data_IF_119619413166
#
_entry.id   IF_119619413166
#
_cell.length_a   1.000
_cell.length_b   1.000
_cell.length_c   1.000
_cell.angle_alpha   90.00
_cell.angle_beta   90.00
_cell.angle_gamma   90.00
#
_symmetry.space_group_name_H-M   'P 1'
#
loop_
_entity.id
_entity.type
_entity.pdbx_description
1 polymer ?
#
# COMPACT_ATOMS: atom_id res chain seq x y z
N UNK A 1 82.59 -23.53 -58.64
CA UNK A 1 82.41 -23.27 -59.58
C UNK A 1 80.68 -22.64 -59.76
N UNK A 2 80.33 -21.89 -59.33
CA UNK A 2 80.33 -20.80 -60.47
C UNK A 2 78.50 -21.10 -61.23
N UNK A 3 77.69 -20.03 -61.70
CA UNK A 3 77.94 -18.36 -61.04
C UNK A 3 76.54 -17.99 -62.52
N UNK A 4 75.96 -17.10 -62.24
CA UNK A 4 75.11 -15.84 -62.90
C UNK A 4 73.69 -16.42 -62.72
N UNK A 5 72.90 -16.01 -62.88
CA UNK A 5 71.79 -14.36 -63.27
C UNK A 5 71.60 -14.62 -64.12
N UNK A 6 70.21 -13.72 -64.20
CA UNK A 6 69.72 -13.23 -65.11
C UNK A 6 68.43 -12.21 -64.09
N UNK A 7 68.39 -10.92 -64.54
CA UNK A 7 67.52 -9.59 -64.24
C UNK A 7 66.42 -10.07 -65.12
N UNK A 8 65.31 -9.19 -64.83
CA UNK A 8 64.55 -8.41 -65.13
C UNK A 8 63.16 -8.59 -64.79
N UNK A 9 61.99 -7.64 -63.66
CA UNK A 9 61.20 -6.34 -64.42
C UNK A 9 59.92 -6.19 -63.35
N UNK A 10 60.26 -4.67 -63.10
CA UNK A 10 59.89 -3.91 -62.22
C UNK A 10 58.30 -4.41 -62.48
N UNK A 11 56.98 -3.96 -61.87
CA UNK A 11 55.70 -3.53 -62.33
C UNK A 11 55.15 -3.01 -60.41
N UNK A 12 55.61 -2.38 -60.42
CA UNK A 12 54.68 -1.89 -59.22
C UNK A 12 53.82 -1.39 -59.40
N UNK A 13 52.49 -2.36 -59.09
CA UNK A 13 51.05 -2.08 -58.83
C UNK A 13 50.57 -1.72 -57.11
N UNK A 14 50.44 -0.53 -57.14
CA UNK A 14 49.89 -0.10 -55.51
C UNK A 14 48.83 -0.11 -55.41
N UNK A 15 48.01 -1.48 -55.02
CA UNK A 15 46.95 -1.70 -54.44
C UNK A 15 46.90 -1.22 -52.90
N UNK A 16 46.27 -0.43 -52.46
CA UNK A 16 46.01 0.32 -50.92
C UNK A 16 44.91 -1.29 -50.57
N UNK A 17 45.62 -1.95 -49.78
CA UNK A 17 44.86 -2.85 -48.78
C UNK A 17 44.51 -1.92 -47.44
N UNK A 18 42.95 -1.55 -48.16
CA UNK A 18 42.25 -0.93 -46.96
C UNK A 18 41.81 -2.23 -45.94
N UNK A 19 42.45 -1.90 -44.66
CA UNK A 19 41.75 -2.93 -44.05
C UNK A 19 40.02 -3.27 -43.58
N UNK A 20 39.46 -3.51 -44.29
CA UNK A 20 38.06 -4.36 -43.98
C UNK A 20 38.22 -4.87 -42.48
N UNK A 21 38.14 -3.94 -41.58
CA UNK A 21 37.51 -4.35 -40.11
C UNK A 21 36.10 -5.03 -40.67
N UNK A 22 36.45 -6.74 -40.30
CA UNK A 22 35.28 -7.61 -40.48
C UNK A 22 34.42 -6.99 -38.64
N UNK A 23 33.58 -6.30 -38.87
CA UNK A 23 32.88 -6.13 -37.81
C UNK A 23 32.38 -7.54 -37.21
N UNK A 24 32.95 -7.74 -35.87
CA UNK A 24 32.00 -9.16 -35.58
C UNK A 24 30.57 -8.84 -35.63
N UNK A 25 29.99 -9.45 -36.15
CA UNK A 25 27.75 -9.81 -36.06
C UNK A 25 28.39 -9.34 -34.43
N UNK A 26 27.71 -8.09 -34.56
CA UNK A 26 26.69 -7.91 -33.13
C UNK A 26 25.84 -9.06 -32.58
N UNK A 27 26.22 -9.84 -31.61
CA UNK A 27 25.29 -10.21 -31.08
C UNK A 27 24.06 -9.60 -30.80
N UNK A 28 23.02 -10.21 -31.02
CA UNK A 28 21.51 -9.22 -31.06
C UNK A 28 21.64 -9.39 -29.55
N UNK A 29 21.52 -8.18 -28.79
CA UNK A 29 21.52 -7.79 -27.08
C UNK A 29 20.50 -8.67 -27.25
N UNK A 30 20.34 -9.89 -26.56
CA UNK A 30 18.91 -10.46 -26.33
C UNK A 30 18.48 -9.88 -24.52
N UNK A 31 17.85 -8.85 -25.17
CA UNK A 31 17.38 -8.57 -23.71
C UNK A 31 17.11 -8.99 -22.42
N UNK A 32 17.22 -8.92 -21.27
CA UNK A 32 16.58 -9.57 -20.30
C UNK A 32 15.50 -9.63 -20.16
N UNK A 33 14.21 -9.72 -18.64
CA UNK A 33 13.16 -9.64 -18.56
C UNK A 33 12.87 -8.29 -18.19
N UNK A 34 14.22 -7.54 -17.70
CA UNK A 34 14.14 -6.44 -17.56
C UNK A 34 14.17 -4.89 -18.60
N UNK A 35 15.48 -5.46 -19.40
CA UNK A 35 15.55 -5.16 -20.48
C UNK A 35 14.18 -4.81 -21.55
N UNK A 36 13.21 -5.80 -21.58
CA UNK A 36 12.11 -5.78 -22.50
C UNK A 36 10.93 -5.31 -21.50
N UNK A 37 11.04 -5.22 -20.42
CA UNK A 37 9.97 -4.14 -19.60
C UNK A 37 10.52 -2.40 -20.18
N UNK A 38 12.01 -2.42 -19.98
CA UNK A 38 12.25 -0.90 -19.97
C UNK A 38 12.00 -0.67 -21.81
N UNK A 39 11.81 -1.31 -22.55
CA UNK A 39 11.53 -0.86 -23.98
C UNK A 39 10.00 -0.98 -24.27
N UNK A 40 9.37 -1.10 -23.81
CA UNK A 40 7.86 -0.82 -23.69
C UNK A 40 7.32 0.39 -23.45
N UNK A 41 6.83 0.86 -24.15
CA UNK A 41 6.01 2.24 -24.36
C UNK A 41 5.02 1.71 -22.79
N UNK A 42 4.79 2.81 -21.68
CA UNK A 42 4.02 3.19 -20.68
C UNK A 42 2.69 2.43 -20.90
N UNK A 43 1.75 2.81 -21.95
CA UNK A 43 0.43 2.62 -22.49
C UNK A 43 0.59 1.53 -22.44
N UNK A 44 1.60 0.60 -22.50
CA UNK A 44 1.69 -0.97 -23.16
C UNK A 44 1.91 -2.28 -22.41
N UNK A 45 2.61 -1.56 -21.16
CA UNK A 45 3.09 -2.27 -19.46
C UNK A 45 1.87 -3.35 -19.36
N UNK A 46 2.20 -4.27 -19.21
CA UNK A 46 1.06 -5.38 -18.57
C UNK A 46 1.83 -5.76 -17.16
N UNK A 47 1.06 -6.44 -15.94
CA UNK A 47 1.44 -7.13 -14.94
C UNK A 47 2.41 -8.10 -15.12
N UNK A 48 2.06 -8.66 -16.14
CA UNK A 48 3.48 -10.28 -16.62
C UNK A 48 4.92 -9.73 -16.89
N UNK A 49 4.69 -8.50 -17.55
CA UNK A 49 5.96 -7.55 -17.98
C UNK A 49 7.16 -7.29 -16.69
N UNK A 50 6.12 -6.79 -15.59
CA UNK A 50 7.00 -6.07 -14.52
C UNK A 50 7.11 -7.55 -13.64
N UNK A 51 6.43 -8.10 -13.61
CA UNK A 51 6.39 -9.80 -12.83
C UNK A 51 7.68 -10.33 -13.34
N UNK A 52 7.54 -10.54 -14.57
CA UNK A 52 8.98 -11.03 -15.34
C UNK A 52 10.64 -10.30 -15.03
N UNK A 53 10.39 -9.11 -14.76
CA UNK A 53 11.56 -8.14 -14.55
C UNK A 53 11.86 -8.68 -13.08
N UNK A 54 10.59 -8.88 -12.07
CA UNK A 54 10.99 -8.77 -10.40
C UNK A 54 11.57 -10.31 -10.64
N UNK A 55 11.15 -11.27 -10.98
CA UNK A 55 11.18 -12.96 -10.67
C UNK A 55 13.08 -13.50 -11.59
N UNK A 56 13.00 -12.30 -12.48
CA UNK A 56 14.46 -12.10 -13.13
C UNK A 56 15.66 -11.73 -12.49
N UNK A 57 15.37 -11.25 -11.65
CA UNK A 57 16.80 -10.52 -9.87
C UNK A 57 17.33 -11.95 -9.47
N UNK A 58 17.99 -12.03 -9.01
CA UNK A 58 18.55 -13.37 -8.96
C UNK A 58 19.17 -13.01 -7.27
N UNK A 59 18.56 -14.08 -6.54
CA UNK A 59 18.66 -14.47 -5.24
C UNK A 59 20.04 -13.86 -4.63
N UNK A 60 20.36 -13.10 -4.02
CA UNK A 60 21.40 -12.78 -3.29
C UNK A 60 21.74 -13.30 -1.36
N UNK A 61 22.12 -14.44 -1.32
CA UNK A 61 22.10 -15.50 0.38
C UNK A 61 22.96 -14.41 1.09
N UNK A 62 23.80 -13.28 0.86
CA UNK A 62 24.37 -12.82 1.69
C UNK A 62 24.03 -11.51 2.51
N UNK A 63 23.08 -10.67 1.23
CA UNK A 63 22.00 -9.71 1.16
C UNK A 63 20.92 -9.90 2.20
N UNK A 64 20.25 -11.14 1.67
CA UNK A 64 19.41 -12.18 2.34
C UNK A 64 19.44 -12.22 3.60
N UNK A 65 20.21 -12.29 3.66
CA UNK A 65 20.70 -13.18 5.50
C UNK A 65 20.58 -12.21 6.32
N UNK A 66 21.28 -11.22 5.57
CA UNK A 66 21.14 -9.73 6.78
C UNK A 66 19.93 -9.03 7.14
N UNK A 67 19.18 -8.99 5.96
CA UNK A 67 17.94 -8.71 5.57
C UNK A 67 17.17 -9.40 6.90
N UNK A 68 17.07 -11.02 6.48
CA UNK A 68 16.48 -11.79 7.36
C UNK A 68 16.64 -11.99 9.27
N UNK A 69 18.16 -11.79 9.66
CA UNK A 69 18.63 -11.08 10.78
C UNK A 69 17.97 -10.20 11.37
N UNK A 70 18.03 -9.17 10.63
CA UNK A 70 17.40 -7.89 11.03
C UNK A 70 15.60 -7.94 11.06
N UNK A 71 15.04 -8.24 10.02
CA UNK A 71 13.44 -8.36 9.87
C UNK A 71 13.32 -9.25 11.29
N UNK A 72 13.96 -10.48 11.60
CA UNK A 72 14.03 -11.02 13.09
C UNK A 72 14.27 -10.84 14.04
N UNK A 73 15.00 -9.78 14.61
CA UNK A 73 15.49 -9.22 15.44
C UNK A 73 14.04 -8.10 15.45
N UNK A 74 13.87 -7.03 14.73
CA UNK A 74 12.88 -5.92 14.86
C UNK A 74 11.40 -6.95 15.25
N UNK A 75 11.32 -7.71 14.87
CA UNK A 75 9.96 -8.45 15.10
C UNK A 75 10.11 -9.16 16.67
N UNK A 76 11.29 -9.94 17.16
CA UNK A 76 11.64 -10.29 18.01
C UNK A 76 11.43 -9.22 19.42
N UNK A 77 12.00 -8.44 19.16
CA UNK A 77 12.42 -7.35 20.13
C UNK A 77 11.72 -6.16 20.08
N UNK A 78 10.93 -5.43 18.91
CA UNK A 78 10.20 -4.46 19.01
C UNK A 78 8.35 -4.71 18.75
N UNK A 79 8.10 -5.85 18.16
CA UNK A 79 6.55 -6.40 17.96
C UNK A 79 6.26 -6.90 18.86
N UNK A 80 5.46 -6.11 19.77
CA UNK A 80 4.58 -6.24 21.38
C UNK A 80 4.00 -7.48 20.95
N UNK A 81 2.95 -7.25 20.44
CA UNK A 81 1.64 -8.64 19.84
C UNK A 81 1.84 -9.64 19.02
N UNK A 82 3.12 -10.36 19.78
CA UNK A 82 3.91 -11.56 19.46
C UNK A 82 2.86 -12.42 19.79
N UNK A 83 2.34 -12.47 21.21
CA UNK A 83 1.59 -13.49 22.46
C UNK A 83 0.13 -13.70 21.76
N UNK A 84 0.15 -12.02 21.17
CA UNK A 84 -1.64 -12.07 21.00
C UNK A 84 -1.55 -12.77 19.82
N UNK A 85 -0.65 -12.62 18.54
CA UNK A 85 -0.68 -13.52 17.27
C UNK A 85 -0.71 -14.50 17.57
N UNK A 86 -0.68 -15.45 18.32
CA UNK A 86 -0.22 -16.66 18.74
C UNK A 86 -1.24 -17.38 19.73
N UNK A 87 -2.43 -16.20 20.30
CA UNK A 87 -3.70 -16.72 20.62
C UNK A 87 -5.09 -17.30 19.75
N UNK A 88 -5.23 -18.53 19.86
CA UNK A 88 -6.36 -18.69 19.47
C UNK A 88 -8.01 -18.54 19.65
N UNK A 89 -7.91 -18.17 21.15
CA UNK A 89 -9.24 -17.79 21.48
C UNK A 89 -9.73 -15.89 21.45
N UNK A 90 -9.09 -15.31 20.43
CA UNK A 90 -9.67 -13.98 19.92
C UNK A 90 -11.51 -14.12 19.49
N UNK A 91 -12.33 -13.75 20.38
CA UNK A 91 -13.75 -13.71 19.66
C UNK A 91 -13.64 -13.31 17.99
N UNK A 92 -15.18 -14.10 17.65
CA UNK A 92 -15.19 -13.71 16.32
C UNK A 92 -16.30 -12.05 16.47
N UNK A 93 -15.43 -11.36 15.45
CA UNK A 93 -15.31 -11.48 14.08
C UNK A 93 -13.58 -12.20 14.11
N UNK A 94 -12.89 -11.14 15.24
CA UNK A 94 -11.66 -10.95 15.49
C UNK A 94 -10.53 -12.22 15.15
N UNK A 95 -11.12 -13.21 15.39
CA UNK A 95 -10.57 -14.74 15.06
C UNK A 95 -9.34 -14.93 14.18
N UNK A 96 -8.71 -14.99 14.07
CA UNK A 96 -7.56 -15.48 12.90
C UNK A 96 -6.70 -16.43 13.17
N UNK A 97 -6.50 -17.47 12.48
CA UNK A 97 -5.27 -18.21 12.37
C UNK A 97 -4.33 -17.96 13.57
N UNK A 98 -3.81 -18.49 14.41
CA UNK A 98 -2.76 -18.42 15.14
C UNK A 98 -1.54 -18.05 14.25
N UNK A 99 -0.49 -17.22 14.85
CA UNK A 99 0.71 -16.73 13.40
C UNK A 99 2.23 -16.39 14.79
N UNK A 100 2.74 -17.99 14.57
CA UNK A 100 3.96 -17.65 14.77
C UNK A 100 5.23 -16.89 14.10
N UNK A 101 5.11 -15.75 14.17
CA UNK A 101 5.95 -14.88 13.11
C UNK A 101 7.54 -15.27 12.89
N UNK A 102 8.18 -15.30 14.03
CA UNK A 102 9.84 -15.79 14.19
C UNK A 102 9.48 -17.44 13.82
N UNK A 103 8.47 -18.10 14.62
CA UNK A 103 9.48 -18.97 13.26
C UNK A 103 9.36 -19.51 11.90
N UNK A 104 8.33 -18.50 11.66
CA UNK A 104 8.05 -18.73 10.13
C UNK A 104 8.99 -17.93 9.51
N UNK A 105 9.51 -16.48 9.99
CA UNK A 105 11.19 -15.82 9.59
C UNK A 105 12.31 -16.88 9.67
N UNK A 106 12.46 -18.12 10.29
CA UNK A 106 13.30 -18.94 10.64
C UNK A 106 13.09 -19.83 9.41
N UNK A 107 11.70 -20.72 9.13
CA UNK A 107 11.36 -21.10 7.96
C UNK A 107 11.96 -20.56 6.48
N UNK A 108 11.71 -19.09 6.12
CA UNK A 108 12.20 -18.51 5.03
C UNK A 108 13.23 -18.78 5.66
N UNK A 109 14.31 -18.62 6.19
CA UNK A 109 15.74 -18.75 6.21
C UNK A 109 16.75 -20.22 6.11
N UNK A 110 15.88 -21.02 5.72
CA UNK A 110 15.87 -22.68 5.62
C UNK A 110 15.77 -22.81 4.28
N UNK A 111 14.86 -22.01 3.75
CA UNK A 111 14.11 -21.95 2.22
C UNK A 111 15.24 -21.70 0.99
N UNK A 112 14.96 -22.56 0.18
CA UNK A 112 15.97 -22.05 -1.12
C UNK A 112 15.63 -21.39 -2.00
N UNK A 113 15.96 -20.02 -2.41
CA UNK A 113 15.36 -18.77 -3.42
C UNK A 113 16.23 -19.04 -4.19
N UNK A 114 15.99 -18.73 -5.51
CA UNK A 114 16.44 -18.40 -6.75
C UNK A 114 16.03 -16.79 -7.29
N UNK A 115 15.01 -16.23 -6.60
CA UNK A 115 14.51 -15.20 -7.34
C UNK A 115 14.48 -13.91 -6.14
N UNK A 116 15.48 -12.95 -5.70
CA UNK A 116 15.36 -11.83 -4.69
C UNK A 116 13.95 -11.48 -4.38
N UNK A 117 13.04 -11.33 -5.75
CA UNK A 117 11.67 -10.87 -5.11
C UNK A 117 10.83 -12.14 -4.38
N UNK A 118 11.36 -13.47 -4.86
CA UNK A 118 10.33 -14.36 -3.81
C UNK A 118 10.60 -14.61 -2.80
N UNK A 119 11.89 -14.20 -1.97
CA UNK A 119 12.52 -13.84 -0.80
C UNK A 119 11.54 -12.78 -0.23
N UNK A 120 11.41 -11.44 -0.73
CA UNK A 120 11.23 -10.89 0.00
C UNK A 120 9.24 -11.03 -0.31
N UNK A 121 9.14 -11.27 -1.12
CA UNK A 121 7.39 -11.64 -0.43
C UNK A 121 6.82 -12.39 0.43
N UNK A 122 7.36 -13.65 0.23
CA UNK A 122 7.46 -13.93 1.53
C UNK A 122 7.85 -13.67 2.77
N UNK A 123 8.69 -12.78 3.07
CA UNK A 123 9.01 -12.00 4.47
C UNK A 123 7.51 -10.99 4.69
N UNK A 124 7.22 -10.86 3.16
CA UNK A 124 6.02 -9.65 3.14
C UNK A 124 4.60 -10.35 4.04
N UNK A 125 4.86 -11.70 3.18
CA UNK A 125 3.08 -12.07 3.10
C UNK A 125 3.10 -13.10 5.04
N UNK A 126 4.85 -13.27 5.61
CA UNK A 126 4.75 -13.63 6.85
C UNK A 126 4.09 -12.56 7.57
N UNK A 127 4.69 -11.45 7.47
CA UNK A 127 4.12 -10.08 8.06
C UNK A 127 2.72 -9.50 8.41
N UNK A 128 2.01 -9.63 6.90
CA UNK A 128 0.66 -9.55 6.72
C UNK A 128 -0.12 -10.48 7.32
N UNK A 129 0.34 -11.78 7.49
CA UNK A 129 -0.45 -12.83 8.23
C UNK A 129 -0.62 -12.41 9.50
N UNK A 130 -0.24 -11.13 10.21
CA UNK A 130 -0.23 -11.19 11.39
C UNK A 130 -1.61 -10.35 11.63
N UNK A 131 -2.51 -9.75 10.53
CA UNK A 131 -3.46 -8.74 10.48
C UNK A 131 -3.27 -7.64 11.46
N UNK A 132 -2.29 -6.86 11.29
CA UNK A 132 -1.84 -5.80 11.80
C UNK A 132 -1.50 -4.57 11.15
N UNK A 133 -2.04 -3.63 11.29
CA UNK A 133 -2.07 -2.31 10.46
C UNK A 133 -0.46 -1.60 10.65
N UNK A 134 0.18 -2.20 11.75
CA UNK A 134 0.89 -1.37 12.16
C UNK A 134 2.46 -2.08 11.57
N UNK A 135 2.18 -3.53 11.79
CA UNK A 135 3.09 -4.50 11.22
C UNK A 135 3.47 -4.40 9.28
N UNK A 136 4.36 -4.05 8.72
CA UNK A 136 4.64 -3.87 7.03
C UNK A 136 5.84 -4.12 7.28
N UNK A 137 5.75 -5.00 5.83
CA UNK A 137 7.41 -5.06 5.04
C UNK A 137 7.61 -4.55 3.70
N UNK A 138 8.06 -3.88 3.81
CA UNK A 138 7.50 -3.42 1.92
C UNK A 138 9.39 -3.06 1.51
N UNK A 139 9.44 -3.44 0.12
CA UNK A 139 10.38 -3.42 -0.38
C UNK A 139 10.40 -2.25 -1.96
N UNK A 140 11.09 -1.19 -1.42
CA UNK A 140 11.05 -0.06 -3.13
C UNK A 140 11.67 -1.04 -3.97
N UNK A 141 12.63 -1.70 -4.10
CA UNK A 141 13.08 -2.74 -5.46
C UNK A 141 11.43 -3.12 -5.98
N UNK A 142 10.12 -3.47 -5.32
CA UNK A 142 9.14 -4.10 -6.19
C UNK A 142 8.07 -3.28 -5.89
N UNK A 143 8.02 -2.10 -4.99
CA UNK A 143 6.87 -1.20 -4.86
C UNK A 143 7.03 0.24 -6.28
N UNK A 144 8.26 -0.32 -7.32
CA UNK A 144 8.45 0.54 -8.34
C UNK A 144 7.28 0.91 -9.30
N UNK A 145 6.27 0.21 -8.92
CA UNK A 145 4.93 -0.22 -10.00
C UNK A 145 3.59 -0.28 -9.17
N UNK A 146 2.91 0.99 -9.34
CA UNK A 146 1.46 0.74 -9.26
C UNK A 146 0.83 -0.29 -10.16
N UNK A 147 -0.37 -0.88 -9.87
CA UNK A 147 -1.31 -1.68 -10.45
C UNK A 147 -3.09 -1.28 -10.26
N UNK A 148 -3.13 -0.31 -11.51
CA UNK A 148 -4.89 0.21 -11.38
C UNK A 148 -5.68 -0.32 -12.33
N UNK A 149 -6.75 -1.53 -11.45
CA UNK A 149 -8.05 -2.11 -12.11
C UNK A 149 -8.98 -1.31 -12.92
N UNK A 150 -8.86 -1.37 -14.53
CA UNK A 150 -10.19 -0.86 -15.02
C UNK A 150 -11.57 -0.76 -14.00
N UNK A 151 -11.90 -1.41 -13.10
CA UNK A 151 -13.31 -1.50 -12.24
C UNK A 151 -12.65 -1.28 -10.89
N UNK A 152 -13.05 -0.27 -10.11
CA UNK A 152 -13.25 -0.50 -8.80
C UNK A 152 -14.38 -0.67 -8.37
N UNK A 153 -15.17 -1.32 -7.01
CA UNK A 153 -15.78 -1.71 -6.75
C UNK A 153 -16.37 -1.23 -5.24
N UNK A 154 -18.02 -1.15 -4.74
CA UNK A 154 -18.59 -1.38 -3.52
C UNK A 154 -19.65 -2.01 -3.05
N UNK A 155 -20.10 -1.51 -1.78
CA UNK A 155 -20.99 -2.82 -1.82
C UNK A 155 -22.18 -2.25 -0.80
N UNK A 156 -22.90 -1.68 -1.74
CA UNK A 156 -23.72 -0.63 -1.00
C UNK A 156 -25.14 -1.66 -0.49
N UNK A 157 -25.98 -1.35 0.27
CA UNK A 157 -26.78 -2.33 0.37
C UNK A 157 -28.21 -1.80 -0.34
N UNK A 158 -28.54 -2.59 -1.23
CA UNK A 158 -30.04 -2.35 -2.36
C UNK A 158 -31.09 -3.10 -1.81
N UNK A 159 -32.12 -2.28 -1.40
CA UNK A 159 -33.23 -2.92 -1.23
C UNK A 159 -33.18 -4.26 0.12
N UNK A 160 -32.31 -3.83 0.84
CA UNK A 160 -31.59 -4.83 2.27
C UNK A 160 -31.27 -5.56 2.00
N UNK A 161 -30.32 -5.62 1.04
CA UNK A 161 -29.64 -6.61 0.27
C UNK A 161 -28.32 -5.79 0.23
N UNK A 162 -27.03 -6.43 0.82
CA UNK A 162 -25.82 -6.32 0.23
C UNK A 162 -25.13 -6.61 -0.97
N UNK A 163 -25.31 -5.79 -2.10
CA UNK A 163 -24.46 -6.48 -3.21
C UNK A 163 -23.15 -5.62 -3.54
N UNK A 164 -22.36 -6.52 -4.11
CA UNK A 164 -20.95 -5.84 -4.59
C UNK A 164 -21.48 -5.40 -6.03
N UNK A 165 -20.94 -3.85 -6.47
CA UNK A 165 -21.33 -3.32 -7.25
C UNK A 165 -20.40 -2.26 -7.87
N UNK A 166 -19.98 -1.91 -9.55
CA UNK A 166 -19.06 -1.27 -9.83
C UNK A 166 -19.35 0.27 -9.41
N UNK A 167 -18.03 0.31 -8.60
CA UNK A 167 -18.30 1.89 -8.30
C UNK A 167 -17.92 3.32 -9.05
N UNK A 168 -17.23 3.18 -10.09
CA UNK A 168 -16.41 3.56 -11.07
C UNK A 168 -15.70 2.52 -12.17
N UNK A 169 -15.89 3.03 -13.50
CA UNK A 169 -14.81 2.66 -14.49
C UNK A 169 -13.71 3.32 -15.55
N UNK A 170 -12.67 3.28 -15.17
CA UNK A 170 -11.53 4.43 -15.55
C UNK A 170 -11.52 4.65 -16.87
N UNK A 171 -12.61 3.54 -17.86
CA UNK A 171 -12.37 3.84 -19.18
C UNK A 171 -13.55 4.80 -19.54
N UNK A 172 -14.76 4.97 -19.18
CA UNK A 172 -16.31 5.30 -20.02
C UNK A 172 -17.42 5.09 -18.60
N UNK A 173 -17.34 5.17 -17.51
CA UNK A 173 -18.24 4.65 -16.72
C UNK A 173 -19.03 3.69 -17.41
N UNK A 174 -19.12 3.25 -18.01
CA UNK A 174 -20.54 2.31 -19.10
C UNK A 174 -20.82 1.57 -17.53
N UNK A 175 -20.30 0.90 -17.05
CA UNK A 175 -20.41 -0.60 -16.53
C UNK A 175 -20.96 0.21 -14.70
N UNK A 176 -20.54 1.45 -14.56
CA UNK A 176 -21.16 2.02 -13.29
C UNK A 176 -22.25 1.74 -12.79
N UNK A 177 -22.22 0.83 -11.73
CA UNK A 177 -23.97 0.32 -10.76
C UNK A 177 -23.73 -0.65 -11.34
N UNK A 178 -23.23 -1.14 -12.06
CA UNK A 178 -23.97 -3.10 -12.34
C UNK A 178 -23.49 -3.48 -10.88
N UNK A 179 -24.24 -4.97 -10.95
CA UNK A 179 -24.12 -5.89 -9.84
C UNK A 179 -22.95 -6.46 -10.66
N UNK A 180 -21.97 -6.90 -9.67
CA UNK A 180 -20.93 -7.78 -10.45
C UNK A 180 -21.41 -9.32 -10.03
N UNK A 181 -21.54 -9.91 -10.43
CA UNK A 181 -22.27 -11.68 -9.84
C UNK A 181 -20.71 -12.39 -10.16
N UNK A 182 -20.08 -12.53 -10.85
CA UNK A 182 -18.57 -13.48 -10.96
C UNK A 182 -17.59 -12.32 -10.72
N UNK A 183 -16.19 -13.35 -10.32
CA UNK A 183 -15.01 -12.18 -10.70
C UNK A 183 -14.24 -13.86 -10.73
N UNK A 184 -13.30 -13.70 -12.01
CA UNK A 184 -12.52 -14.98 -12.63
C UNK A 184 -13.35 -16.20 -12.55
N UNK A 185 -14.06 -16.23 -12.81
CA UNK A 185 -15.53 -17.62 -13.04
C UNK A 185 -15.86 -18.12 -11.30
N UNK A 186 -15.62 -16.98 -10.16
CA UNK A 186 -16.63 -17.66 -9.19
C UNK A 186 -17.42 -16.71 -9.06
N UNK A 187 -17.92 -17.03 -7.62
CA UNK A 187 -19.27 -16.06 -7.48
C UNK A 187 -18.55 -14.87 -6.58
N UNK A 188 -19.18 -13.55 -6.58
CA UNK A 188 -17.98 -12.44 -6.62
C UNK A 188 -17.94 -12.07 -5.24
N UNK A 189 -19.21 -12.10 -4.38
CA UNK A 189 -19.20 -12.64 -3.03
C UNK A 189 -18.09 -13.19 -2.17
N UNK A 190 -18.08 -14.29 -1.96
CA UNK A 190 -17.02 -15.16 -1.91
C UNK A 190 -15.70 -15.38 -2.19
N UNK A 191 -15.61 -14.38 -3.65
CA UNK A 191 -14.11 -14.52 -4.27
C UNK A 191 -13.74 -12.87 -3.19
N UNK A 192 -14.62 -11.90 -3.50
CA UNK A 192 -14.27 -10.89 -2.34
C UNK A 192 -13.73 -10.94 -0.80
N UNK A 193 -14.37 -11.70 -0.35
CA UNK A 193 -14.30 -12.10 1.27
C UNK A 193 -12.89 -12.77 1.56
N UNK A 194 -12.43 -13.67 0.57
CA UNK A 194 -11.63 -14.89 0.60
C UNK A 194 -10.40 -13.51 -0.20
N UNK A 195 -10.53 -13.14 -1.17
CA UNK A 195 -9.27 -12.19 -1.29
C UNK A 195 -9.17 -11.12 -0.15
N UNK A 196 -10.13 -10.39 0.44
CA UNK A 196 -9.58 -9.05 1.20
C UNK A 196 -9.03 -10.00 2.81
N UNK A 197 -9.30 -11.44 2.71
CA UNK A 197 -8.92 -12.05 4.41
C UNK A 197 -7.46 -12.81 3.91
N UNK A 198 -7.30 -13.35 2.85
CA UNK A 198 -5.94 -13.76 2.53
C UNK A 198 -4.89 -12.81 2.08
N UNK A 199 -5.50 -11.78 1.45
CA UNK A 199 -4.39 -10.50 0.84
C UNK A 199 -4.21 -9.84 1.69
N UNK A 200 -5.21 -9.20 2.65
CA UNK A 200 -4.47 -7.86 3.11
C UNK A 200 -4.41 -7.85 4.82
N UNK A 201 -3.18 -7.14 5.02
CA UNK A 201 -3.00 -7.07 6.27
C UNK A 201 -3.14 -6.46 7.74
N UNK A 202 -4.35 -5.24 6.95
CA UNK A 202 -4.45 -4.07 7.59
C UNK A 202 -5.34 -4.55 9.48
N UNK A 203 -6.19 -5.40 9.33
CA UNK A 203 -7.04 -5.46 10.69
C UNK A 203 -7.38 -6.60 11.12
N UNK A 204 -7.22 -7.04 12.26
CA UNK A 204 -7.54 -7.97 12.62
C UNK A 204 -9.03 -8.38 12.24
N UNK A 205 -9.93 -7.70 11.93
CA UNK A 205 -11.36 -7.54 11.52
C UNK A 205 -11.39 -8.07 10.15
N UNK A 206 -12.39 -9.02 9.88
CA UNK A 206 -12.15 -9.56 8.67
C UNK A 206 -13.15 -8.25 7.63
N UNK A 207 -14.24 -7.51 8.40
CA UNK A 207 -15.55 -6.60 7.56
C UNK A 207 -14.12 -5.11 7.47
N UNK A 208 -13.33 -4.62 8.37
CA UNK A 208 -12.32 -3.45 7.75
C UNK A 208 -11.09 -4.41 6.88
N UNK A 209 -11.04 -5.06 6.78
CA UNK A 209 -10.14 -5.59 5.82
C UNK A 209 -11.24 -5.48 4.89
N UNK A 210 -12.45 -6.27 4.46
CA UNK A 210 -13.63 -5.79 3.22
C UNK A 210 -13.64 -4.42 2.94
N UNK A 211 -13.36 -3.74 3.67
CA UNK A 211 -13.75 -2.07 3.53
C UNK A 211 -13.00 -1.64 2.64
N UNK A 212 -11.54 -1.98 3.37
CA UNK A 212 -10.69 -1.27 2.60
C UNK A 212 -10.19 -1.52 1.17
N UNK A 213 -10.62 -2.46 1.10
CA UNK A 213 -10.57 -3.70 0.11
C UNK A 213 -10.95 -2.99 -1.22
N UNK A 214 -12.45 -2.21 -0.86
CA UNK A 214 -13.27 -1.77 -1.59
C UNK A 214 -13.11 0.03 -1.82
N UNK A 215 -13.83 0.78 -2.61
CA UNK A 215 -13.82 1.58 -2.80
C UNK A 215 -14.92 2.46 -1.76
N UNK A 216 -13.94 3.55 -1.11
CA UNK A 216 -14.42 4.56 0.11
C UNK A 216 -14.27 6.26 -0.14
N UNK A 217 -14.44 6.98 0.70
CA UNK A 217 -14.01 7.90 0.92
C UNK A 217 -12.97 8.34 1.63
N UNK A 218 -11.70 9.34 1.49
CA UNK A 218 -10.75 9.36 2.41
C UNK A 218 -10.56 10.45 2.58
N UNK A 219 -9.53 11.05 3.80
CA UNK A 219 -9.89 12.37 4.11
C UNK A 219 -7.73 13.01 4.36
N UNK A 220 -7.60 13.73 3.02
CA UNK A 220 -6.81 14.12 2.47
C UNK A 220 -6.29 15.37 3.51
N UNK A 221 -5.01 15.24 4.63
CA UNK A 221 -4.71 16.51 5.71
C UNK A 221 -3.78 17.33 4.97
N UNK A 222 -3.54 17.00 3.60
CA UNK A 222 -2.92 17.95 2.86
C UNK A 222 -3.62 19.07 1.98
N UNK A 223 -4.89 18.92 1.59
CA UNK A 223 -5.71 19.40 1.09
C UNK A 223 -6.83 20.35 1.89
N UNK A 224 -6.90 19.57 2.90
CA UNK A 224 -7.92 19.14 3.71
C UNK A 224 -9.41 18.71 3.07
N UNK A 225 -9.36 17.70 1.95
CA UNK A 225 -10.24 17.60 1.28
C UNK A 225 -10.39 15.63 1.31
N UNK A 226 -11.77 15.38 1.11
CA UNK A 226 -12.37 14.24 1.16
C UNK A 226 -12.48 13.80 -0.16
N UNK A 227 -11.33 12.58 -0.57
CA UNK A 227 -11.05 12.09 -2.22
C UNK A 227 -11.66 11.01 -2.36
N UNK A 228 -12.27 10.32 -2.98
CA UNK A 228 -12.67 9.02 -3.52
C UNK A 228 -11.24 7.67 -3.63
N UNK A 229 -11.30 7.02 -3.15
CA UNK A 229 -10.14 6.07 -2.81
C UNK A 229 -11.15 4.54 -3.66
N UNK A 230 -10.07 3.92 -4.69
CA UNK A 230 -10.60 2.80 -5.18
C UNK A 230 -10.55 1.61 -4.63
N UNK A 231 -9.96 1.42 -3.65
CA UNK A 231 -9.57 0.58 -2.87
C UNK A 231 -8.25 -0.17 -2.81
N UNK A 232 -8.10 -1.25 -2.26
CA UNK A 232 -6.86 -1.94 -2.67
C UNK A 232 -6.93 -3.11 -3.58
N UNK A 233 -8.35 -3.48 -3.37
CA UNK A 233 -8.53 -4.72 -4.87
C UNK A 233 -8.32 -3.97 -5.98
N UNK A 234 -8.85 -2.38 -6.46
CA UNK A 234 -8.45 -2.34 -7.70
C UNK A 234 -7.42 -1.63 -7.70
N UNK A 235 -6.95 -0.84 -6.58
CA UNK A 235 -5.09 -0.09 -6.36
C UNK A 235 -4.80 -1.21 -6.29
N UNK A 236 -3.27 -1.87 -6.28
CA UNK A 236 -2.12 -2.87 -5.65
C UNK A 236 -0.76 -1.97 -6.16
N UNK A 237 -0.03 -2.50 -5.26
CA UNK A 237 1.30 -2.48 -5.53
C UNK A 237 2.51 -3.49 -5.62
N UNK A 238 1.81 -4.65 -5.28
CA UNK A 238 2.45 -5.55 -5.83
C UNK A 238 1.65 -6.27 -6.88
N UNK A 239 2.70 -6.78 -8.05
CA UNK A 239 1.96 -7.25 -9.07
C UNK A 239 0.84 -7.95 -8.77
N UNK A 240 -0.40 -8.48 -10.13
CA UNK A 240 -1.37 -9.55 -9.86
C UNK A 240 -1.25 -10.28 -10.53
N UNK A 241 -2.11 -11.23 -9.66
CA UNK A 241 -1.75 -12.59 -9.96
C UNK A 241 -2.04 -12.70 -12.11
N UNK A 242 -2.71 -11.81 -12.65
CA UNK A 242 -2.89 -12.46 -14.04
C UNK A 242 -2.65 -10.93 -14.65
N UNK A 243 -2.71 -10.54 -15.80
CA UNK A 243 -2.66 -9.24 -16.67
C UNK A 243 -4.11 -9.05 -16.57
N UNK A 244 -5.20 -9.49 -16.34
CA UNK A 244 -6.72 -9.04 -15.79
C UNK A 244 -7.75 -9.69 -15.00
N UNK A 245 -8.39 -8.95 -14.64
CA UNK A 245 -9.51 -9.38 -13.89
C UNK A 245 -10.80 -10.09 -15.14
N UNK A 246 -11.77 -10.84 -14.90
CA UNK A 246 -12.67 -11.24 -15.86
C UNK A 246 -13.70 -11.04 -14.44
N UNK A 247 -14.63 -10.14 -15.41
CA UNK A 247 -16.07 -9.77 -14.47
C UNK A 247 -17.28 -10.58 -15.09
N UNK A 248 -18.27 -10.77 -14.59
CA UNK A 248 -19.72 -10.93 -15.30
C UNK A 248 -20.21 -10.02 -14.34
N UNK A 249 -21.25 -9.20 -15.43
CA UNK A 249 -22.12 -7.83 -14.57
C UNK A 249 -23.09 -8.09 -15.12
N UNK A 250 -24.21 -7.85 -14.20
CA UNK A 250 -25.67 -7.91 -14.15
C UNK A 250 -26.06 -5.97 -14.34
N UNK A 251 -25.87 -5.58 -15.54
CA UNK A 251 -26.47 -4.19 -15.55
C UNK A 251 -27.89 -3.68 -16.18
N UNK A 252 -28.09 -2.63 -15.21
CA UNK A 252 -30.00 -2.29 -16.12
C UNK A 252 -30.16 -2.35 -17.18
N UNK A 253 -31.49 -3.22 -17.91
CA UNK A 253 -31.36 -2.86 -19.27
C UNK A 253 -30.88 -3.98 -19.92
N UNK A 254 -30.16 -4.54 -19.44
CA UNK A 254 -29.25 -5.84 -20.04
C UNK A 254 -30.25 -7.35 -19.64
N UNK A 255 -30.64 -8.12 -20.86
CA UNK A 255 -31.01 -9.35 -20.11
C UNK A 255 -30.91 -10.62 -19.50
N UNK A 256 -29.08 -10.74 -19.95
CA UNK A 256 -28.11 -11.12 -19.60
C UNK A 256 -26.68 -10.70 -18.64
N UNK A 257 -25.90 -11.25 -18.33
CA UNK A 257 -24.91 -10.74 -18.03
C UNK A 257 -23.54 -10.26 -18.79
N UNK A 258 -23.08 -9.61 -19.06
CA UNK A 258 -22.15 -9.02 -19.85
C UNK A 258 -20.97 -9.42 -19.16
N UNK A 259 -20.06 -9.94 -20.04
CA UNK A 259 -18.25 -10.40 -19.58
C UNK A 259 -17.55 -9.66 -19.57
N UNK A 260 -16.93 -8.49 -18.87
CA UNK A 260 -16.07 -7.61 -19.09
C UNK A 260 -14.46 -7.95 -18.28
N UNK A 261 -13.62 -7.39 -19.70
CA UNK A 261 -11.97 -7.67 -18.99
C UNK A 261 -11.48 -6.59 -18.37
N UNK A 262 -11.59 -6.65 -16.95
CA UNK A 262 -10.70 -5.40 -16.35
C UNK A 262 -9.35 -5.30 -16.20
N UNK A 263 -8.73 -4.81 -17.19
CA UNK A 263 -7.26 -4.68 -17.33
C UNK A 263 -6.69 -4.15 -16.09
N UNK A 264 -5.03 -4.39 -16.15
CA UNK A 264 -4.25 -3.69 -14.74
C UNK A 264 -3.70 -2.60 -15.91
N UNK A 265 -3.93 -1.14 -15.62
CA UNK A 265 -3.29 -0.23 -15.74
C UNK A 265 -1.77 -0.51 -15.22
N UNK A 266 -0.63 -0.68 -15.88
CA UNK A 266 0.82 -0.43 -14.80
C UNK A 266 1.49 1.22 -14.81
N UNK A 267 1.36 1.80 -13.88
CA UNK A 267 1.74 2.53 -13.60
C UNK A 267 3.62 2.76 -13.33
N UNK A 268 4.56 3.71 -13.89
CA UNK A 268 5.74 3.79 -12.54
C UNK A 268 5.68 4.16 -11.60
N UNK A 269 6.19 3.97 -10.77
CA UNK A 269 5.81 4.69 -9.42
C UNK A 269 6.60 6.34 -9.64
N UNK A 270 7.58 6.14 -10.17
CA UNK A 270 8.97 7.17 -11.04
C UNK A 270 8.82 7.58 -12.06
N UNK A 271 8.82 8.36 -13.00
CA UNK A 271 8.64 8.69 -14.15
C UNK A 271 10.31 9.12 -14.48
N UNK A 272 11.46 8.99 -13.90
CA UNK A 272 12.88 9.27 -13.45
C UNK A 272 13.82 8.00 -13.65
N UNK A 273 13.20 6.87 -13.05
CA UNK A 273 14.23 5.83 -13.36
C UNK A 273 14.43 5.45 -14.48
N UNK A 274 15.86 5.46 -14.91
CA UNK A 274 16.17 4.77 -16.08
C UNK A 274 17.37 3.36 -16.10
N UNK A 275 16.44 2.07 -16.77
CA UNK A 275 17.34 0.56 -17.09
C UNK A 275 16.98 0.17 -18.30
N UNK A 276 17.73 -0.37 -18.16
CA UNK A 276 17.61 -1.46 -19.27
C UNK A 276 18.17 -2.78 -19.38
N UNK A 277 18.29 -3.41 -18.09
CA UNK A 277 18.80 -4.42 -17.80
C UNK A 277 18.04 -4.83 -16.37
N UNK A 278 18.33 -6.24 -15.81
CA UNK A 278 18.07 -6.22 -14.94
C UNK A 278 19.29 -5.90 -13.34
N UNK A 279 20.59 -5.67 -14.15
CA UNK A 279 21.95 -5.24 -13.49
C UNK A 279 21.17 -3.55 -13.30
N UNK A 280 20.99 -2.92 -14.37
CA UNK A 280 20.61 -1.32 -14.46
C UNK A 280 19.46 -1.19 -13.70
N UNK A 281 18.39 -1.82 -12.98
CA UNK A 281 17.35 -1.80 -12.29
C UNK A 281 17.58 -2.49 -11.07
N UNK A 282 18.33 -2.91 -10.70
CA UNK A 282 18.93 -3.33 -8.99
C UNK A 282 19.86 -1.95 -8.27
N UNK A 283 20.66 -1.52 -9.53
CA UNK A 283 21.74 -0.81 -9.45
C UNK A 283 20.58 1.03 -9.22
N UNK A 284 19.78 1.21 -10.13
CA UNK A 284 18.91 2.29 -10.09
C UNK A 284 17.26 2.58 -9.57
N UNK A 285 17.40 1.24 -9.12
CA UNK A 285 15.93 1.03 -8.07
C UNK A 285 16.14 0.52 -7.15
N UNK A 286 17.14 -0.27 -6.80
CA UNK A 286 16.71 -1.16 -5.89
C UNK A 286 17.81 -0.98 -4.86
N UNK A 287 18.95 -0.20 -5.18
CA UNK A 287 20.00 -0.08 -4.26
C UNK A 287 19.91 1.65 -4.69
N UNK A 288 19.47 2.43 -5.24
CA UNK A 288 19.61 3.72 -5.30
C UNK A 288 19.76 4.15 -4.15
N UNK A 289 20.83 5.27 -3.92
CA UNK A 289 20.77 5.87 -2.52
C UNK A 289 19.61 6.98 -2.43
N UNK A 290 19.25 7.15 -0.86
CA UNK A 290 18.12 8.29 -0.65
C UNK A 290 19.00 9.53 -0.81
N UNK A 291 17.70 10.54 -1.74
CA UNK A 291 17.59 11.63 -1.58
C UNK A 291 17.59 12.37 -3.38
N UNK A 292 17.16 11.17 -3.90
CA UNK A 292 16.30 11.73 -5.44
C UNK A 292 15.11 12.01 -5.10
N UNK A 293 14.57 12.71 -4.81
CA UNK A 293 12.75 12.19 -4.97
C UNK A 293 11.89 12.47 -6.03
N UNK A 294 12.53 12.48 -7.00
CA UNK A 294 11.99 12.04 -8.23
C UNK A 294 11.97 10.44 -8.75
N UNK A 295 12.59 9.10 -7.28
CA UNK A 295 12.51 8.25 -7.15
C UNK A 295 11.48 7.27 -6.25
N UNK A 296 11.06 8.74 -4.99
CA UNK A 296 10.80 7.61 -4.20
C UNK A 296 8.79 7.84 -4.65
N UNK A 297 8.30 7.36 -5.28
CA UNK A 297 7.11 6.41 -5.29
C UNK A 297 6.47 6.85 -4.21
N UNK A 298 5.52 7.53 -3.45
CA UNK A 298 4.80 7.23 -1.98
C UNK A 298 5.09 5.93 -1.63
N UNK A 299 6.04 5.81 -0.76
CA UNK A 299 5.43 4.85 0.26
C UNK A 299 4.94 5.67 1.12
N UNK A 300 3.35 5.12 2.08
CA UNK A 300 2.67 5.25 2.82
C UNK A 300 3.44 5.88 3.87
N UNK A 301 4.91 6.37 3.83
CA UNK A 301 5.43 6.80 5.03
C UNK A 301 4.46 7.83 6.05
N UNK A 302 4.63 7.36 7.28
CA UNK A 302 4.16 8.29 7.95
C UNK A 302 4.01 10.05 7.73
N UNK A 303 2.68 10.74 7.31
CA UNK A 303 3.76 12.08 6.75
C UNK A 303 4.49 12.70 7.68
N UNK A 304 5.74 12.88 7.58
CA UNK A 304 6.24 13.76 8.56
C UNK A 304 5.33 15.37 8.85
N UNK A 305 5.11 15.51 9.88
CA UNK A 305 4.07 16.58 9.91
C UNK A 305 4.77 18.08 9.87
N UNK A 306 5.29 18.50 9.17
CA UNK A 306 5.15 19.79 8.69
C UNK A 306 3.86 20.84 9.30
N UNK A 307 4.04 20.82 10.64
CA UNK A 307 2.40 21.75 10.98
C UNK A 307 2.21 23.11 10.58
N UNK A 308 1.20 22.82 9.95
CA UNK A 308 0.41 24.28 9.00
C UNK A 308 0.47 25.51 10.49
N UNK A 309 1.20 26.38 9.68
CA UNK A 309 0.84 27.81 10.78
C UNK A 309 -0.63 27.66 11.30
N UNK A 310 -0.92 27.79 12.01
CA UNK A 310 -2.70 28.31 12.26
C UNK A 310 -3.52 29.16 11.73
N UNK A 311 -2.54 30.05 10.87
CA UNK A 311 -3.92 31.22 10.27
C UNK A 311 -4.32 31.10 8.81
N UNK A 312 -4.56 29.45 8.05
CA UNK A 312 -4.94 29.68 6.96
C UNK A 312 -6.10 28.97 6.96
N UNK A 313 -7.32 29.31 7.06
CA UNK A 313 -8.82 28.53 6.83
C UNK A 313 -8.74 28.34 5.10
N UNK A 314 -8.02 26.77 4.99
CA UNK A 314 -8.71 26.57 3.55
C UNK A 314 -9.80 26.60 3.34
N UNK A 315 -10.10 27.29 1.88
CA UNK A 315 -11.12 27.04 1.64
C UNK A 315 -12.10 26.03 1.28
N UNK A 316 -13.39 26.10 2.14
CA UNK A 316 -14.63 24.74 2.44
C UNK A 316 -14.71 24.35 0.54
N UNK A 317 -14.80 23.32 0.75
CA UNK A 317 -15.17 22.21 0.03
C UNK A 317 -16.38 22.01 -0.24
N UNK A 318 -17.11 22.07 -1.46
CA UNK A 318 -18.27 21.42 -1.74
C UNK A 318 -18.34 19.44 -1.32
N UNK A 319 -18.29 19.53 -0.06
CA UNK A 319 -19.07 18.24 0.93
C UNK A 319 -20.35 17.38 -0.01
N UNK A 320 -20.00 16.35 -0.28
CA UNK A 320 -21.12 15.67 -1.39
C UNK A 320 -22.33 16.21 -0.70
N UNK A 321 -22.91 16.38 -1.52
CA UNK A 321 -24.73 17.29 -1.36
C UNK A 321 -25.21 15.82 -0.82
N UNK A 322 -25.86 15.10 0.18
CA UNK A 322 -26.49 14.05 0.21
C UNK A 322 -27.92 14.39 -0.24
N UNK A 323 -28.89 14.21 -1.08
CA UNK A 323 -30.23 14.57 -1.32
C UNK A 323 -31.18 14.56 -0.50
N UNK A 324 -30.98 13.08 0.11
CA UNK A 324 -31.32 12.16 1.84
C UNK A 324 -31.18 13.30 2.87
N UNK A 325 -30.44 13.84 3.16
CA UNK A 325 -29.84 14.58 3.97
C UNK A 325 -29.34 16.01 3.85
N UNK A 326 -29.78 16.82 5.47
CA UNK A 326 -29.19 17.86 5.65
C UNK A 326 -28.34 18.08 6.52
N UNK A 327 -26.95 18.50 5.66
CA UNK A 327 -25.82 19.03 6.37
C UNK A 327 -25.94 20.00 7.53
N UNK A 328 -25.74 19.39 8.77
CA UNK A 328 -25.78 20.00 9.95
C UNK A 328 -24.49 21.01 10.52
N UNK A 329 -23.70 20.18 10.51
CA UNK A 329 -22.28 20.70 10.41
C UNK A 329 -21.18 19.93 10.07
N UNK A 330 -19.92 21.01 9.45
CA UNK A 330 -18.75 20.12 9.20
C UNK A 330 -17.42 20.77 9.95
N UNK A 331 -16.13 19.77 10.15
CA UNK A 331 -15.21 20.27 10.83
C UNK A 331 -14.20 19.83 9.53
N UNK A 332 -12.81 19.48 10.04
CA UNK A 332 -12.19 19.62 8.97
C UNK A 332 -11.85 17.93 9.01
N UNK A 333 -11.95 17.04 9.41
CA UNK A 333 -12.41 15.53 9.28
C UNK A 333 -13.43 14.97 9.91
N UNK A 334 -14.72 15.81 10.36
CA UNK A 334 -16.27 15.22 10.82
C UNK A 334 -17.16 15.54 10.16
N UNK A 335 -18.15 15.40 9.55
CA UNK A 335 -19.20 15.68 8.98
C UNK A 335 -20.80 15.35 9.43
N UNK A 336 -21.56 16.16 9.91
CA UNK A 336 -22.66 16.01 10.66
C UNK A 336 -23.96 15.66 9.50
N UNK A 337 -25.09 14.91 9.83
CA UNK A 337 -26.05 15.45 8.65
C UNK A 337 -27.28 14.41 9.23
N UNK A 338 -28.28 15.21 8.87
CA UNK A 338 -29.71 15.03 9.34
C UNK A 338 -30.87 14.70 8.40
N UNK A 339 -30.80 12.93 8.85
CA UNK A 339 -31.99 12.20 7.12
C UNK A 339 -33.23 12.83 7.22
N UNK A 340 -33.65 13.33 6.42
CA UNK A 340 -35.25 14.20 5.80
C UNK A 340 -36.04 12.64 6.06
N UNK A 341 -35.90 11.88 5.39
CA UNK A 341 -36.84 10.64 5.47
C UNK A 341 -37.34 10.07 6.78
N UNK A 342 -36.04 10.20 7.56
CA UNK A 342 -35.64 9.60 8.76
C UNK A 342 -35.31 10.50 9.68
N UNK A 343 -36.21 11.16 10.18
CA UNK A 343 -35.71 12.89 11.27
C UNK A 343 -35.50 12.15 12.40
N UNK A 344 -35.63 11.61 12.93
CA UNK A 344 -34.72 10.79 14.32
C UNK A 344 -33.82 10.39 14.23
N UNK A 345 -32.80 10.44 12.77
CA UNK A 345 -31.88 9.67 12.90
C UNK A 345 -30.53 10.79 12.38
N UNK A 346 -30.17 10.84 12.87
CA UNK A 346 -28.64 11.71 12.84
C UNK A 346 -27.28 10.99 12.73
N UNK A 347 -26.83 11.23 11.19
CA UNK A 347 -25.12 10.40 10.55
C UNK A 347 -23.73 11.36 11.21
N UNK A 348 -22.89 11.04 11.74
CA UNK A 348 -21.75 11.86 12.25
C UNK A 348 -20.73 10.85 11.59
N UNK A 349 -20.08 11.07 10.39
CA UNK A 349 -19.40 10.85 9.71
C UNK A 349 -17.73 11.41 9.83
N UNK A 350 -16.41 10.50 10.30
CA UNK A 350 -15.22 10.64 10.76
C UNK A 350 -13.99 9.79 9.83
N UNK A 351 -14.27 10.39 8.87
CA UNK A 351 -12.99 10.17 7.86
C UNK A 351 -11.75 10.19 8.02
N UNK A 352 -11.50 10.98 9.20
CA UNK A 352 -10.00 10.72 10.01
C UNK A 352 -9.37 10.70 11.05
N UNK A 353 -9.17 10.42 11.74
CA UNK A 353 -8.56 11.02 12.95
C UNK A 353 -7.18 11.67 13.04
N UNK A 354 -6.72 11.56 11.58
CA UNK A 354 -5.11 12.23 12.04
C UNK A 354 -5.64 13.88 11.58
N UNK A 355 -6.08 14.47 12.85
CA UNK A 355 -6.75 15.68 12.32
C UNK A 355 -5.78 16.60 13.86
N UNK A 356 -5.48 17.77 13.58
CA UNK A 356 -4.24 18.34 14.79
C UNK A 356 -4.93 20.26 14.16
N UNK A 357 -5.65 21.02 15.24
CA UNK A 357 -4.80 20.24 16.92
C UNK A 357 -6.61 19.90 17.17
N UNK A 358 -6.18 18.63 17.68
CA UNK A 358 -7.45 17.63 17.91
C UNK A 358 -8.75 17.89 19.00
N UNK A 359 -8.14 19.05 19.81
CA UNK A 359 -9.09 19.76 20.59
C UNK A 359 -9.97 20.34 20.04
N UNK A 360 -9.84 21.41 18.67
CA UNK A 360 -10.55 22.21 17.79
C UNK A 360 -11.41 21.22 16.71
N UNK A 361 -10.91 19.83 16.41
CA UNK A 361 -12.06 18.85 15.67
C UNK A 361 -12.89 18.30 16.91
N UNK A 362 -12.56 17.99 17.94
CA UNK A 362 -13.53 17.26 19.34
C UNK A 362 -14.69 18.63 19.65
N UNK A 363 -14.06 19.80 19.79
CA UNK A 363 -15.17 20.58 19.70
C UNK A 363 -16.39 20.76 18.71
N UNK A 364 -15.88 19.99 17.29
CA UNK A 364 -16.87 20.21 16.42
C UNK A 364 -17.44 19.37 16.57
N UNK A 365 -16.90 17.70 17.11
CA UNK A 365 -17.78 17.04 17.63
C UNK A 365 -19.04 17.08 18.51
N UNK A 366 -18.42 17.88 19.40
CA UNK A 366 -19.68 18.17 20.65
C UNK A 366 -20.85 18.91 20.21
N UNK A 367 -19.98 20.19 19.30
CA UNK A 367 -21.53 20.83 18.94
C UNK A 367 -22.37 20.49 17.21
N UNK A 368 -21.63 19.56 17.04
CA UNK A 368 -22.17 18.96 15.99
C UNK A 368 -23.33 17.78 16.56
N UNK A 369 -23.00 16.85 17.68
CA UNK A 369 -23.78 16.24 18.76
C UNK A 369 -24.77 17.00 19.25
N UNK A 370 -24.82 18.06 19.78
CA UNK A 370 -25.82 19.42 20.37
C UNK A 370 -26.81 20.00 19.64
N UNK A 371 -26.17 19.91 17.93
CA UNK A 371 -27.08 20.63 16.60
C UNK A 371 -27.80 19.40 16.56
N UNK A 372 -27.42 17.73 15.88
CA UNK A 372 -28.43 16.77 16.05
C UNK A 372 -29.61 16.67 17.07
N UNK A 373 -29.17 16.89 18.71
CA UNK A 373 -29.78 17.00 19.53
C UNK A 373 -31.19 18.07 19.30
N UNK A 374 -30.82 19.54 19.13
CA UNK A 374 -31.87 20.42 18.99
C UNK A 374 -32.69 20.28 17.95
N UNK A 375 -32.45 18.98 17.17
CA UNK A 375 -33.09 18.66 16.10
C UNK A 375 -33.80 17.23 16.15
N UNK A 376 -34.46 17.17 17.97
CA UNK A 376 -34.61 15.92 18.36
C UNK A 376 -34.30 14.47 17.80
N UNK A 377 -33.32 14.49 17.49
CA UNK A 377 -32.68 13.44 16.25
C UNK A 377 -32.57 12.47 18.13
N UNK A 378 -32.98 11.21 18.12
CA UNK A 378 -32.82 10.28 18.83
C UNK A 378 -32.19 8.91 18.31
N UNK A 379 -31.59 8.71 17.64
CA UNK A 379 -30.72 8.01 16.91
C UNK A 379 -29.41 7.90 16.23
N UNK A 380 -28.00 8.15 16.24
CA UNK A 380 -26.64 8.38 16.12
C UNK A 380 -26.44 7.28 14.74
N UNK A 381 -25.84 7.18 13.70
CA UNK A 381 -25.64 6.70 12.51
C UNK A 381 -23.74 7.27 12.50
N UNK A 382 -22.66 6.40 13.54
CA UNK A 382 -21.56 6.81 13.34
C UNK A 382 -20.51 6.36 12.35
N UNK A 383 -20.10 6.65 11.27
CA UNK A 383 -20.06 6.27 10.16
C UNK A 383 -17.89 6.73 10.23
N UNK A 384 -17.39 5.15 10.41
CA UNK A 384 -16.06 5.69 9.78
C UNK A 384 -15.32 4.55 9.44
N UNK A 385 -16.17 4.36 8.13
CA UNK A 385 -15.79 3.04 6.44
C UNK A 385 -14.46 3.69 5.95
N UNK A 386 -14.48 5.07 5.62
CA UNK A 386 -13.22 6.02 5.04
C UNK A 386 -12.06 6.19 6.27
N UNK A 387 -12.32 5.82 7.62
CA UNK A 387 -11.54 6.39 8.77
C UNK A 387 -10.95 5.49 8.88
N UNK A 388 -9.10 5.85 8.69
CA UNK A 388 -7.88 5.08 8.59
C UNK A 388 -6.74 5.02 9.75
N UNK A 389 -7.71 6.06 10.73
CA UNK A 389 -6.91 6.37 12.00
C UNK A 389 -6.34 7.37 12.16
N UNK A 390 -5.20 8.08 12.93
CA UNK A 390 -4.90 9.03 13.12
C UNK A 390 -4.39 9.35 14.84
N UNK A 391 -4.79 10.42 15.32
CA UNK A 391 -4.44 10.61 16.74
C UNK A 391 -5.64 9.97 17.91
N UNK A 392 -4.63 9.13 18.61
CA UNK A 392 -5.53 8.35 19.68
C UNK A 392 -5.81 9.36 20.55
N UNK A 393 -5.53 10.75 20.58
CA UNK A 393 -6.07 11.59 21.72
C UNK A 393 -7.72 11.92 20.99
N UNK A 394 -8.28 12.41 19.90
CA UNK A 394 -9.12 12.74 19.11
C UNK A 394 -9.84 11.01 19.75
N UNK A 395 -9.67 10.48 19.09
CA UNK A 395 -10.65 9.17 19.35
C UNK A 395 -11.09 8.90 20.61
N UNK A 396 -10.13 9.28 21.81
CA UNK A 396 -10.53 9.38 23.13
C UNK A 396 -11.73 10.23 23.64
N UNK A 397 -11.48 11.74 22.93
CA UNK A 397 -12.94 12.34 22.93
C UNK A 397 -13.75 11.82 22.52
N UNK A 398 -13.98 11.51 20.92
CA UNK A 398 -15.24 11.16 20.89
C UNK A 398 -15.95 9.80 21.51
N UNK A 399 -14.66 9.05 22.32
CA UNK A 399 -15.75 7.93 22.80
C UNK A 399 -15.93 8.53 24.17
N UNK A 400 -15.43 9.68 24.98
CA UNK A 400 -15.86 10.23 26.31
C UNK A 400 -17.06 10.76 26.37
N UNK A 401 -17.29 11.94 24.52
CA UNK A 401 -18.48 12.04 24.37
C UNK A 401 -19.73 11.74 23.96
N UNK A 402 -19.37 10.51 23.66
CA UNK A 402 -20.78 9.41 23.14
C UNK A 402 -20.72 8.37 24.37
N UNK A 403 -19.90 8.05 25.10
CA UNK A 403 -20.21 7.11 26.35
C UNK A 403 -19.73 7.62 27.77
N UNK A 404 -20.14 8.60 28.03
CA UNK A 404 -19.58 9.38 29.37
C UNK A 404 -19.44 8.23 30.36
N UNK A 405 -18.13 7.91 31.17
CA UNK A 405 -18.11 7.01 32.59
C UNK A 405 -17.91 8.28 33.09
N UNK A 406 -18.48 7.46 34.56
CA UNK A 406 -17.86 8.25 35.60
C UNK A 406 -16.19 8.16 36.11
N UNK A 407 -15.74 6.96 35.87
CA UNK A 407 -14.35 7.31 35.79
C UNK A 407 -13.60 7.44 34.63
N UNK A 408 -12.95 8.41 34.37
CA UNK A 408 -12.07 8.75 33.06
C UNK A 408 -11.61 7.02 31.92
N UNK A 409 -11.97 6.66 31.66
CA UNK A 409 -11.32 5.85 30.60
C UNK A 409 -9.55 6.39 30.34
N UNK A 410 -9.66 7.85 30.86
CA UNK A 410 -8.55 8.49 30.00
C UNK A 410 -7.33 8.86 30.89
N UNK A 411 -7.26 8.08 31.95
CA UNK A 411 -5.95 7.69 32.55
C UNK A 411 -5.08 7.26 31.52
N UNK A 412 -3.97 7.46 30.45
CA UNK A 412 -3.81 7.54 29.33
C UNK A 412 -3.80 5.60 28.80
N UNK A 413 -4.03 5.35 27.59
CA UNK A 413 -3.83 4.29 27.24
C UNK A 413 -2.65 3.20 27.95
N UNK A 414 -2.85 2.18 28.71
CA UNK A 414 -1.82 1.62 29.89
C UNK A 414 -1.28 0.84 28.67
N UNK A 415 -0.01 1.36 28.73
CA UNK A 415 1.29 1.50 27.68
C UNK A 415 2.20 -0.15 28.56
N UNK A 416 1.83 -1.01 28.03
CA UNK A 416 2.84 -1.94 28.17
C UNK A 416 3.95 -2.24 27.21
N UNK A 417 4.99 -2.19 27.70
CA UNK A 417 6.25 -2.07 26.74
C UNK A 417 7.15 -3.14 26.85
N UNK A 418 7.54 -4.15 26.64
CA UNK A 418 8.26 -4.91 26.63
C UNK A 418 10.00 -4.46 26.56
N UNK A 419 10.80 -4.69 27.59
CA UNK A 419 11.71 -3.65 27.48
C UNK A 419 12.71 -5.07 27.57
N UNK A 420 13.23 -4.74 26.15
CA UNK A 420 14.52 -5.76 25.68
C UNK A 420 15.89 -4.74 25.69
N UNK A 421 17.01 -5.25 25.95
CA UNK A 421 18.21 -4.61 25.60
C UNK A 421 18.05 -3.55 24.11
N UNK A 422 17.66 -4.41 22.96
CA UNK A 422 17.65 -3.46 21.57
C UNK A 422 16.85 -1.95 21.84
N UNK A 423 15.31 -2.52 22.19
CA UNK A 423 14.49 -1.30 22.81
C UNK A 423 15.28 -0.22 23.62
N UNK A 424 16.18 -0.70 24.95
CA UNK A 424 17.01 0.50 25.39
C UNK A 424 18.28 1.09 24.99
N UNK A 425 18.61 0.64 24.05
CA UNK A 425 19.93 1.23 23.35
C UNK A 425 18.96 2.07 22.00
N UNK A 426 18.22 1.63 21.96
CA UNK A 426 17.16 2.73 21.00
C UNK A 426 16.34 3.70 21.78
N UNK A 427 16.30 3.31 22.74
CA UNK A 427 15.23 4.74 23.92
C UNK A 427 16.65 5.79 24.27
N UNK A 428 17.91 4.74 24.50
CA UNK A 428 19.05 5.99 25.04
C UNK A 428 19.72 6.50 23.51
N UNK A 429 19.76 6.07 22.18
CA UNK A 429 19.82 6.83 21.08
C UNK A 429 18.72 8.40 20.77
N UNK A 430 17.37 7.88 20.94
CA UNK A 430 16.44 8.78 20.93
C UNK A 430 16.79 10.31 21.75
N UNK A 431 16.82 9.46 23.09
CA UNK A 431 17.34 10.98 24.09
C UNK A 431 18.91 11.23 23.94
N UNK A 432 19.57 10.49 23.03
CA UNK A 432 20.88 11.41 23.26
C UNK A 432 20.65 12.41 21.62
N UNK A 433 20.03 12.28 20.81
CA UNK A 433 19.51 12.93 19.78
C UNK A 433 18.29 13.97 19.83
N UNK A 434 18.02 14.33 21.11
CA UNK A 434 16.80 14.96 21.20
C UNK A 434 16.08 14.86 20.81
N UNK A 435 15.79 13.25 20.29
CA UNK A 435 14.35 13.27 19.60
C UNK A 435 13.22 12.29 20.49
N UNK A 436 12.48 13.11 21.25
CA UNK A 436 11.85 12.24 22.67
C UNK A 436 10.45 11.89 21.87
N UNK A 437 9.97 11.94 20.21
CA UNK A 437 8.42 11.75 19.48
C UNK A 437 8.41 10.14 19.32
N UNK A 438 9.70 9.43 18.59
CA UNK A 438 9.94 8.48 18.01
C UNK A 438 11.02 7.47 18.66
N UNK A 439 11.30 6.13 19.29
CA UNK A 439 11.81 5.17 18.98
C UNK A 439 12.18 4.60 17.59
N UNK A 440 13.57 5.26 16.90
CA UNK A 440 13.81 4.95 15.69
C UNK A 440 14.43 3.98 15.76
N UNK A 441 14.54 2.58 15.43
CA UNK A 441 14.90 1.14 15.08
C UNK A 441 16.04 1.54 14.06
N UNK A 442 16.07 2.01 12.94
CA UNK A 442 16.84 2.11 11.76
C UNK A 442 17.95 3.07 11.79
N UNK A 443 18.20 3.36 13.42
CA UNK A 443 19.49 4.16 13.71
C UNK A 443 20.32 3.34 13.99
N UNK A 444 20.07 1.79 14.54
CA UNK A 444 20.25 0.71 14.84
C UNK A 444 20.47 -0.64 13.70
N UNK A 445 20.02 -0.34 12.48
CA UNK A 445 20.53 -1.22 11.67
C UNK A 445 21.14 -0.72 10.42
N UNK A 446 21.73 -0.66 9.62
CA UNK A 446 22.49 -0.44 8.77
C UNK A 446 22.03 -0.97 7.02
N UNK A 447 20.83 -1.20 6.76
CA UNK A 447 20.37 -2.19 5.72
C UNK A 447 21.26 -1.48 4.54
N UNK A 448 21.51 -0.42 4.17
CA UNK A 448 22.49 0.74 2.98
C UNK A 448 23.71 -0.09 2.82
N UNK A 449 24.26 -0.30 3.66
CA UNK A 449 25.68 -1.53 3.72
C UNK A 449 25.75 -3.07 3.92
N UNK A 450 24.15 -3.11 3.90
CA UNK A 450 23.70 -5.02 4.06
C UNK A 450 24.53 -5.86 5.39
N UNK A 451 24.82 -4.63 6.18
CA UNK A 451 25.26 -4.84 7.84
C UNK A 451 24.47 -5.24 8.52
N UNK A 452 24.54 -6.44 9.64
CA UNK A 452 23.42 -6.65 10.54
C UNK A 452 22.89 -5.66 11.42
N UNK A 453 22.32 -5.58 12.20
CA UNK A 453 21.92 -4.90 13.11
C UNK A 453 22.97 -4.32 14.30
N UNK A 454 23.23 -3.35 14.47
CA UNK A 454 24.44 -2.92 15.43
C UNK A 454 23.81 -3.46 16.68
N UNK A 455 24.13 -4.52 17.56
CA UNK A 455 24.33 -4.39 18.90
C UNK A 455 25.72 -3.74 19.62
N UNK A 456 25.67 -2.38 19.64
CA UNK A 456 26.58 -1.98 20.32
C UNK A 456 27.45 -2.10 21.68
#
# INVERSE_FOLDING_TARGET
>A
MALISLQQTLLLVGTLLIPLALAAPGTPSHLDACGLLANKKATSLTATDVTNCYHAIPFNSTLAKTTLETVHTLFKDYYTFTDVALNPRAPKPFKNEPIDVLKRLETIGRTKYTSDFQFHMDIRATIEALKDGHASYDVHCYGAYGFVNRLALHAPVVNGTQQLRVFRDTHDDEYKGCVVDMINGQPAWPYMKAWSTHVLGYSHDPNARLNIALATQLYKSDTGRFENFDGYFALRTVPPESDAIEYQLSCEGTSRPVKVIGEWFVQPASEEVKFDSVDSYVKNVCLAPEGDPSVHGQNPAPVPITLPSPDTALPGVKVQECPGAEKILEGNGTVFYHLKEQPHIGVMVIHSFDIAPVEVEGEVVFEGLKALHSKNVTNLVIDFQGNIGGYVELSAIVVQLLFPNKDPHDVLLEADQRVTKPLQQAALHGYKANNTEYMDASLLVDLKMGLPYKDN
#
